data_IF_144027805531
#
_entry.id   IF_144027805531
#
_cell.length_a   1.000
_cell.length_b   1.000
_cell.length_c   1.000
_cell.angle_alpha   90.00
_cell.angle_beta   90.00
_cell.angle_gamma   90.00
#
_symmetry.space_group_name_H-M   'P 1'
#
loop_
_entity.id
_entity.type
_entity.pdbx_description
1 polymer ?
#
# COMPACT_ATOMS: atom_id res chain seq x y z
N UNK A 1 -53.66 -56.83 -60.15
CA UNK A 1 -53.93 -55.75 -60.72
C UNK A 1 -52.61 -54.73 -61.07
N UNK A 2 -52.68 -54.25 -62.42
CA UNK A 2 -51.70 -53.24 -62.97
C UNK A 2 -52.05 -51.52 -62.28
N UNK A 3 -51.25 -50.80 -62.73
CA UNK A 3 -49.91 -50.21 -63.31
C UNK A 3 -48.83 -49.56 -62.92
N UNK A 4 -48.11 -49.85 -64.13
CA UNK A 4 -46.53 -48.53 -64.54
C UNK A 4 -47.11 -47.33 -64.91
N UNK A 5 -47.00 -46.35 -64.51
CA UNK A 5 -45.77 -45.04 -65.25
C UNK A 5 -45.04 -44.59 -63.99
N UNK A 6 -43.63 -44.35 -64.63
CA UNK A 6 -43.09 -43.07 -65.48
C UNK A 6 -42.80 -41.98 -64.41
N UNK A 7 -41.19 -41.32 -64.76
CA UNK A 7 -40.48 -40.32 -64.35
C UNK A 7 -40.79 -39.00 -64.22
N UNK A 8 -40.57 -37.66 -63.13
CA UNK A 8 -40.48 -36.34 -63.49
C UNK A 8 -38.93 -35.42 -63.19
N UNK A 9 -38.27 -36.06 -63.99
CA UNK A 9 -37.49 -34.79 -64.19
C UNK A 9 -38.20 -33.58 -64.54
N UNK A 10 -37.54 -32.77 -63.13
CA UNK A 10 -38.78 -31.23 -62.89
C UNK A 10 -36.98 -30.70 -62.18
N UNK A 11 -36.32 -29.87 -62.90
CA UNK A 11 -35.88 -28.20 -62.84
C UNK A 11 -35.16 -28.25 -60.95
N UNK A 12 -33.94 -27.09 -61.86
CA UNK A 12 -33.11 -25.98 -61.18
C UNK A 12 -32.58 -26.73 -59.90
N UNK A 13 -31.17 -26.77 -60.01
CA UNK A 13 -30.04 -25.88 -60.63
C UNK A 13 -30.54 -24.19 -60.48
N UNK A 14 -30.27 -24.20 -59.12
CA UNK A 14 -30.26 -22.55 -58.53
C UNK A 14 -30.07 -21.98 -56.89
N UNK A 15 -29.06 -22.83 -56.74
CA UNK A 15 -28.31 -23.08 -55.00
C UNK A 15 -26.98 -23.09 -54.47
N UNK A 16 -26.03 -22.00 -55.25
CA UNK A 16 -24.66 -22.23 -55.10
C UNK A 16 -24.08 -20.73 -55.41
N UNK A 17 -24.59 -19.60 -55.08
CA UNK A 17 -24.28 -18.25 -55.22
C UNK A 17 -24.65 -17.33 -53.79
N UNK A 18 -24.32 -18.23 -53.05
CA UNK A 18 -24.45 -17.24 -51.89
C UNK A 18 -23.20 -17.56 -50.54
N UNK A 19 -22.38 -18.21 -51.09
CA UNK A 19 -21.39 -18.25 -50.23
C UNK A 19 -19.79 -17.52 -50.42
N UNK A 20 -20.28 -16.34 -51.35
CA UNK A 20 -18.99 -15.43 -51.96
C UNK A 20 -18.98 -14.04 -51.86
N UNK A 21 -19.88 -13.45 -50.60
CA UNK A 21 -20.33 -12.14 -50.05
C UNK A 21 -19.09 -12.31 -48.84
N UNK A 22 -17.52 -12.48 -49.38
CA UNK A 22 -16.55 -12.30 -48.49
C UNK A 22 -16.45 -10.76 -47.79
N UNK A 23 -17.08 -10.83 -47.11
CA UNK A 23 -17.21 -9.36 -46.57
C UNK A 23 -15.94 -8.56 -46.38
N UNK A 24 -15.37 -7.92 -46.97
CA UNK A 24 -14.34 -6.59 -47.64
C UNK A 24 -14.14 -6.64 -45.88
N UNK A 25 -13.94 -7.15 -45.00
CA UNK A 25 -13.56 -6.89 -43.57
C UNK A 25 -12.09 -6.44 -43.95
N UNK A 26 -11.43 -5.54 -45.33
CA UNK A 26 -10.22 -5.06 -45.27
C UNK A 26 -9.58 -4.92 -43.35
N UNK A 27 -8.43 -4.90 -42.90
CA UNK A 27 -8.31 -4.83 -41.64
C UNK A 27 -7.96 -3.59 -41.70
N UNK A 28 -7.84 -3.21 -43.03
CA UNK A 28 -6.89 -1.10 -43.00
C UNK A 28 -8.04 -0.20 -42.63
N UNK A 29 -9.63 -0.73 -42.62
CA UNK A 29 -11.07 0.16 -42.75
C UNK A 29 -11.01 0.59 -41.56
N UNK A 30 -10.74 -0.85 -40.32
CA UNK A 30 -10.53 -0.50 -39.15
C UNK A 30 -9.71 0.59 -37.70
N UNK A 31 -8.61 0.86 -38.67
CA UNK A 31 -7.49 1.82 -38.20
C UNK A 31 -7.20 2.96 -39.00
N UNK A 32 -6.73 3.70 -38.47
CA UNK A 32 -5.90 5.27 -39.10
C UNK A 32 -4.75 5.34 -38.28
N UNK A 33 -4.17 6.49 -39.07
CA UNK A 33 -2.95 6.71 -38.48
C UNK A 33 -2.94 8.42 -37.57
N UNK A 34 -2.03 8.28 -36.43
CA UNK A 34 -1.72 10.02 -36.00
C UNK A 34 -0.43 10.40 -36.17
N UNK A 35 -0.40 11.50 -37.11
CA UNK A 35 1.39 12.02 -36.96
C UNK A 35 0.81 13.24 -36.59
N UNK A 36 2.27 13.86 -35.72
CA UNK A 36 2.46 14.98 -35.37
C UNK A 36 4.17 15.50 -34.99
N UNK A 37 3.79 16.84 -34.56
CA UNK A 37 4.88 17.64 -33.92
C UNK A 37 4.60 18.09 -32.56
N UNK A 38 5.79 17.73 -32.14
CA UNK A 38 6.04 18.37 -30.54
C UNK A 38 7.21 19.61 -30.74
N UNK A 39 7.29 20.85 -31.12
CA UNK A 39 7.69 22.25 -30.87
C UNK A 39 8.55 21.92 -29.81
N UNK A 40 10.11 21.83 -29.54
CA UNK A 40 11.25 21.89 -28.20
C UNK A 40 10.95 20.49 -27.33
N UNK A 41 10.23 19.80 -27.86
CA UNK A 41 10.31 18.32 -27.35
C UNK A 41 11.74 18.03 -26.55
N UNK A 42 11.74 17.66 -25.67
CA UNK A 42 13.05 16.79 -25.02
C UNK A 42 13.49 15.34 -25.32
N UNK A 43 14.75 14.97 -24.74
CA UNK A 43 15.18 13.33 -25.23
C UNK A 43 13.67 12.97 -24.20
N UNK A 44 14.01 11.54 -24.17
CA UNK A 44 12.46 10.61 -24.16
C UNK A 44 10.93 11.33 -24.34
N UNK A 45 11.10 12.32 -24.92
CA UNK A 45 9.69 12.45 -25.17
C UNK A 45 8.89 11.16 -26.29
N UNK A 46 7.68 11.21 -26.25
CA UNK A 46 6.69 10.35 -26.86
C UNK A 46 5.40 10.41 -26.58
N UNK A 47 4.59 10.12 -27.31
CA UNK A 47 3.41 9.88 -27.80
C UNK A 47 2.52 8.38 -27.61
N UNK A 48 1.40 8.32 -26.88
CA UNK A 48 0.56 7.01 -26.80
C UNK A 48 -0.95 7.39 -27.21
N UNK A 49 -1.28 5.91 -27.64
CA UNK A 49 -3.03 6.35 -27.06
C UNK A 49 -3.70 5.63 -26.29
N UNK A 50 -4.52 6.42 -25.43
CA UNK A 50 -5.15 5.92 -24.17
C UNK A 50 -5.44 4.44 -23.95
N UNK A 51 -5.86 4.18 -23.74
CA UNK A 51 -6.31 2.64 -23.95
C UNK A 51 -5.61 1.43 -24.52
N UNK A 52 -4.57 2.07 -25.46
CA UNK A 52 -3.85 1.49 -26.42
C UNK A 52 -2.66 1.42 -26.49
N UNK A 53 -1.62 1.02 -25.01
CA UNK A 53 -0.19 2.48 -24.49
C UNK A 53 0.86 1.08 -25.42
N UNK A 54 0.71 -0.04 -25.95
CA UNK A 54 1.68 -0.54 -27.14
C UNK A 54 1.14 0.20 -28.02
N UNK A 55 0.68 0.88 -28.38
CA UNK A 55 0.44 1.94 -29.79
C UNK A 55 1.07 3.21 -29.18
N UNK A 56 2.55 3.07 -28.73
CA UNK A 56 3.25 4.16 -28.28
C UNK A 56 4.46 4.59 -29.67
N UNK A 57 5.33 5.49 -29.79
CA UNK A 57 5.92 6.39 -30.57
C UNK A 57 6.88 7.33 -29.80
N UNK A 58 8.28 6.73 -30.21
CA UNK A 58 8.86 8.44 -29.73
C UNK A 58 8.58 9.31 -30.29
N UNK A 59 9.31 10.48 -29.70
CA UNK A 59 9.16 11.96 -31.15
C UNK A 59 10.55 12.30 -31.20
N UNK A 60 10.74 11.67 -32.41
CA UNK A 60 12.03 11.79 -33.36
C UNK A 60 12.15 13.39 -34.15
N UNK A 61 13.02 14.12 -34.36
CA UNK A 61 13.33 15.66 -34.55
C UNK A 61 12.20 16.40 -34.46
N UNK A 62 11.34 16.25 -33.43
CA UNK A 62 10.51 17.44 -32.85
C UNK A 62 9.05 16.36 -33.27
N UNK A 63 8.92 15.30 -34.16
CA UNK A 63 7.97 14.71 -34.74
C UNK A 63 7.76 13.09 -34.36
N UNK A 64 6.61 12.53 -34.53
CA UNK A 64 6.07 11.42 -34.31
C UNK A 64 4.87 10.62 -34.97
N UNK A 65 4.86 9.48 -34.77
CA UNK A 65 3.89 8.39 -35.76
C UNK A 65 3.01 7.02 -35.12
N UNK A 66 2.07 7.96 -34.66
CA UNK A 66 0.91 6.24 -34.43
C UNK A 66 0.32 5.95 -35.21
N UNK A 67 0.82 4.33 -35.26
CA UNK A 67 -0.37 3.57 -36.98
C UNK A 67 -0.55 2.74 -36.21
N UNK A 68 -1.79 2.04 -36.59
CA UNK A 68 -3.26 1.29 -36.27
C UNK A 68 -4.35 1.92 -35.00
N UNK A 69 -3.76 2.83 -35.31
CA UNK A 69 -5.32 3.37 -34.23
C UNK A 69 -6.18 3.26 -34.62
N UNK A 70 -7.16 2.59 -33.31
CA UNK A 70 -8.30 2.85 -34.00
C UNK A 70 -9.09 3.71 -34.45
N UNK A 71 -10.45 3.28 -35.48
CA UNK A 71 -10.98 4.58 -36.11
C UNK A 71 -12.06 5.27 -35.18
N UNK A 72 -12.54 6.46 -35.05
CA UNK A 72 -13.32 6.97 -33.90
C UNK A 72 -12.50 8.10 -34.00
N UNK A 73 -13.10 8.85 -32.64
CA UNK A 73 -12.18 10.00 -31.62
C UNK A 73 -11.06 8.92 -30.61
N UNK A 74 -10.06 9.12 -30.78
CA UNK A 74 -9.04 8.40 -29.71
C UNK A 74 -8.46 9.46 -28.95
N UNK A 75 -8.14 9.19 -27.90
CA UNK A 75 -7.55 10.47 -26.63
C UNK A 75 -5.43 10.21 -26.99
N UNK A 76 -4.64 10.65 -27.34
CA UNK A 76 -3.25 10.87 -27.24
C UNK A 76 -2.45 11.32 -26.49
N UNK A 77 -2.01 10.62 -25.74
CA UNK A 77 -1.39 11.50 -24.98
C UNK A 77 0.08 12.19 -25.34
N UNK A 78 0.57 13.03 -25.35
CA UNK A 78 1.59 13.68 -25.51
C UNK A 78 2.29 13.72 -24.45
N UNK A 79 3.80 13.41 -24.38
CA UNK A 79 4.95 13.92 -23.27
C UNK A 79 5.88 14.60 -23.75
N UNK A 80 6.51 15.76 -23.06
CA UNK A 80 7.42 16.70 -23.70
C UNK A 80 8.69 15.84 -23.73
N UNK A 81 8.59 14.97 -22.50
CA UNK A 81 10.22 14.27 -22.06
C UNK A 81 10.77 14.74 -21.28
N UNK A 82 10.10 15.58 -20.23
CA UNK A 82 11.19 16.64 -19.15
C UNK A 82 9.49 16.54 -18.22
N UNK A 83 8.75 17.31 -18.18
CA UNK A 83 7.66 17.72 -17.02
C UNK A 83 6.11 17.89 -17.52
N UNK A 84 6.05 17.87 -18.86
CA UNK A 84 4.56 18.42 -19.29
C UNK A 84 4.33 17.37 -20.63
N UNK A 85 2.97 17.03 -20.26
CA UNK A 85 2.12 16.07 -20.92
C UNK A 85 0.63 16.35 -20.75
N UNK A 86 0.15 16.31 -22.02
CA UNK A 86 -1.32 16.68 -22.89
C UNK A 86 -2.07 15.34 -23.34
N UNK A 87 -3.43 15.11 -22.82
CA UNK A 87 -4.30 14.66 -23.46
C UNK A 87 -4.86 15.27 -24.25
N UNK A 88 -5.23 14.92 -25.64
CA UNK A 88 -5.23 15.34 -26.89
C UNK A 88 -6.61 14.28 -27.48
N UNK A 89 -7.77 14.79 -27.44
CA UNK A 89 -8.55 13.97 -28.44
C UNK A 89 -8.24 14.27 -29.91
N UNK A 90 -8.12 13.08 -30.26
CA UNK A 90 -7.90 13.16 -32.18
C UNK A 90 -9.01 12.27 -32.85
N UNK A 91 -9.58 12.95 -33.84
CA UNK A 91 -10.86 12.23 -34.87
C UNK A 91 -9.69 11.22 -35.77
N UNK A 92 -9.71 10.24 -35.88
CA UNK A 92 -8.88 8.62 -36.82
C UNK A 92 -10.14 8.20 -37.79
N UNK A 93 -9.81 8.68 -38.80
CA UNK A 93 -10.49 8.33 -40.28
C UNK A 93 -10.07 7.22 -40.90
N UNK A 94 -10.39 6.18 -41.36
CA UNK A 94 -10.37 4.74 -41.64
C UNK A 94 -9.22 5.18 -43.00
N UNK A 95 -7.87 4.66 -43.23
CA UNK A 95 -7.33 4.83 -43.95
C UNK A 95 -6.37 5.74 -44.45
N UNK A 96 -6.72 7.10 -42.99
CA UNK A 96 -5.92 8.28 -43.15
C UNK A 96 -5.08 8.55 -42.27
N UNK A 97 -4.55 10.19 -42.61
CA UNK A 97 -3.20 10.47 -41.36
C UNK A 97 -4.10 11.90 -40.94
N UNK A 98 -4.26 11.50 -39.58
CA UNK A 98 -4.48 13.06 -38.84
C UNK A 98 -3.54 13.37 -38.10
N UNK A 99 -3.48 14.96 -38.52
CA UNK A 99 -2.19 15.31 -37.83
C UNK A 99 -2.57 16.26 -36.49
N UNK A 100 -1.15 16.51 -35.64
CA UNK A 100 -1.03 17.20 -34.63
C UNK A 100 -0.53 18.14 -34.59
N UNK A 101 -0.45 19.18 -33.81
CA UNK A 101 1.15 20.18 -33.76
C UNK A 101 0.76 20.69 -32.19
N UNK A 102 1.87 20.37 -31.44
CA UNK A 102 2.24 20.84 -29.86
C UNK A 102 3.21 21.61 -29.52
N UNK A 103 3.25 22.25 -28.85
CA UNK A 103 4.24 23.60 -28.05
C UNK A 103 4.83 23.04 -26.93
N UNK A 104 5.69 22.01 -27.09
CA UNK A 104 5.92 21.96 -25.17
C UNK A 104 5.76 22.80 -24.45
N UNK A 105 6.43 24.05 -24.66
CA UNK A 105 5.94 24.76 -23.38
C UNK A 105 4.76 25.45 -23.26
N UNK A 106 3.64 25.08 -23.83
CA UNK A 106 2.31 25.51 -23.70
C UNK A 106 1.36 24.25 -23.42
N UNK A 107 2.38 23.05 -23.23
CA UNK A 107 1.55 21.97 -22.54
C UNK A 107 1.49 22.03 -21.29
N UNK A 108 0.45 21.40 -20.33
CA UNK A 108 0.31 21.09 -19.04
C UNK A 108 1.03 21.00 -18.65
N UNK A 109 2.06 21.48 -17.23
CA UNK A 109 2.76 20.34 -15.96
C UNK A 109 1.77 18.99 -16.14
N UNK A 110 2.86 17.81 -16.48
CA UNK A 110 2.19 16.73 -15.94
C UNK A 110 2.59 16.37 -14.22
N UNK A 111 1.61 15.62 -13.27
CA UNK A 111 1.52 15.29 -12.78
C UNK A 111 1.76 14.00 -12.13
N UNK A 112 2.81 13.62 -10.97
CA UNK A 112 3.14 12.04 -10.51
C UNK A 112 1.75 11.79 -9.28
N UNK A 113 1.59 10.57 -9.71
CA UNK A 113 0.56 9.86 -8.64
C UNK A 113 1.75 8.96 -8.22
N UNK A 114 1.38 8.82 -6.45
CA UNK A 114 2.06 8.26 -5.37
C UNK A 114 1.43 7.68 -5.02
N UNK A 115 1.29 5.92 -5.73
CA UNK A 115 0.70 4.93 -5.12
C UNK A 115 1.28 4.39 -3.16
N UNK A 116 0.20 4.61 -2.60
CA UNK A 116 -0.08 4.14 -0.99
C UNK A 116 -0.91 3.35 -0.81
N UNK A 117 -0.44 1.89 -1.49
CA UNK A 117 -0.93 0.68 -1.17
C UNK A 117 -0.60 0.21 0.36
N UNK A 118 -2.14 -0.23 0.56
CA UNK A 118 -2.65 -0.34 2.14
C UNK A 118 -3.27 -1.99 1.87
N UNK A 119 -2.57 -2.75 2.47
CA UNK A 119 -3.52 -4.12 2.55
C UNK A 119 -3.71 -4.34 4.00
N UNK A 120 -4.80 -4.81 3.67
CA UNK A 120 -5.52 -5.21 4.92
C UNK A 120 -5.16 -6.51 5.74
N UNK A 121 -4.93 -6.06 7.07
CA UNK A 121 -4.66 -6.94 8.01
C UNK A 121 -2.73 -7.18 8.15
N UNK A 122 -2.54 -5.79 7.63
CA UNK A 122 -0.80 -5.30 8.68
C UNK A 122 -0.05 -6.03 7.64
N UNK A 123 -0.38 -6.36 6.63
CA UNK A 123 0.98 -6.67 5.45
C UNK A 123 1.71 -5.29 5.36
N UNK A 124 2.84 -5.22 4.53
CA UNK A 124 4.02 -3.80 4.17
C UNK A 124 3.19 -3.78 3.00
N UNK A 125 2.65 -2.69 2.24
CA UNK A 125 2.62 -2.65 0.79
C UNK A 125 3.72 -2.47 -0.10
N UNK A 126 4.79 -2.53 0.76
CA UNK A 126 6.18 -1.96 -0.20
C UNK A 126 6.53 -2.40 -1.47
N UNK A 127 6.48 -4.10 -1.33
CA UNK A 127 6.49 -5.21 -2.77
C UNK A 127 5.71 -5.17 -3.68
N UNK A 128 4.41 -3.94 -3.40
CA UNK A 128 2.84 -3.74 -4.53
C UNK A 128 3.47 -3.30 -5.79
N UNK A 129 2.53 -3.76 -6.45
CA UNK A 129 2.71 -3.15 -8.31
C UNK A 129 1.76 -2.44 -8.29
N UNK A 130 2.02 -1.43 -9.32
CA UNK A 130 1.09 0.00 -9.08
C UNK A 130 0.74 -0.20 -10.97
N UNK A 131 0.06 -0.03 -11.39
CA UNK A 131 -0.88 0.52 -12.76
C UNK A 131 -1.32 1.62 -13.21
N UNK A 132 -1.83 2.10 -13.87
CA UNK A 132 -2.73 3.10 -14.55
C UNK A 132 -3.03 2.75 -15.90
N UNK A 133 -4.69 2.61 -15.65
CA UNK A 133 -5.25 1.64 -16.88
C UNK A 133 -4.81 2.79 -18.15
N UNK A 134 -4.83 2.10 -19.21
CA UNK A 134 -4.99 2.97 -20.97
C UNK A 134 -3.35 3.35 -20.50
N UNK A 135 -2.36 3.95 -19.81
CA UNK A 135 -1.10 4.29 -19.64
C UNK A 135 0.12 3.04 -20.19
N UNK A 136 1.28 3.87 -20.22
CA UNK A 136 2.58 3.11 -19.90
C UNK A 136 3.11 2.45 -19.21
N UNK A 137 2.30 3.20 -17.60
CA UNK A 137 2.77 2.95 -16.56
C UNK A 137 1.95 1.39 -16.11
N UNK A 138 2.94 0.61 -16.54
CA UNK A 138 2.08 -0.71 -15.81
C UNK A 138 3.50 -1.62 -15.59
N UNK A 139 3.18 -2.21 -14.16
CA UNK A 139 3.85 -2.93 -13.54
C UNK A 139 5.14 -2.20 -12.49
N UNK A 140 4.56 -1.07 -12.33
CA UNK A 140 5.57 -0.15 -11.40
C UNK A 140 5.55 -0.94 -10.21
N UNK A 141 6.63 -0.59 -9.47
CA UNK A 141 6.71 -0.70 -8.22
C UNK A 141 6.51 0.27 -6.93
N UNK A 142 5.44 -0.02 -6.25
CA UNK A 142 4.84 1.36 -5.63
C UNK A 142 5.69 1.96 -4.43
N UNK A 143 7.10 1.68 -4.44
CA UNK A 143 8.21 2.30 -3.86
C UNK A 143 9.23 2.42 -4.49
N UNK A 144 9.08 2.77 -5.89
CA UNK A 144 9.72 3.63 -6.96
C UNK A 144 9.77 4.90 -6.54
N UNK A 145 11.27 5.51 -6.20
CA UNK A 145 11.16 6.55 -5.80
C UNK A 145 10.38 7.37 -6.42
N UNK A 146 10.24 7.97 -8.28
CA UNK A 146 9.45 8.41 -8.73
C UNK A 146 8.10 8.27 -8.63
N UNK A 147 7.26 7.29 -8.02
CA UNK A 147 5.85 6.90 -8.17
C UNK A 147 5.55 7.04 -9.62
N UNK A 148 4.30 7.47 -10.05
CA UNK A 148 3.67 6.86 -11.65
C UNK A 148 3.63 8.36 -12.03
N UNK A 149 4.77 8.40 -13.18
CA UNK A 149 5.01 9.33 -14.11
C UNK A 149 5.17 9.50 -15.43
N UNK A 150 5.45 10.07 -16.51
CA UNK A 150 4.13 11.41 -16.32
C UNK A 150 2.90 10.97 -16.88
N UNK A 151 1.99 11.90 -16.02
CA UNK A 151 0.17 11.59 -15.96
C UNK A 151 -0.28 13.23 -16.49
N UNK A 152 -0.97 13.27 -17.57
CA UNK A 152 -1.65 14.57 -18.26
C UNK A 152 -2.76 14.72 -16.92
N UNK A 153 -3.73 16.06 -16.67
CA UNK A 153 -4.53 16.12 -15.95
C UNK A 153 -5.87 15.39 -16.42
N UNK A 154 -6.80 14.67 -15.38
CA UNK A 154 -7.95 13.72 -16.20
C UNK A 154 -7.83 12.96 -15.42
N UNK A 155 -8.76 11.74 -15.51
CA UNK A 155 -9.63 10.98 -14.71
C UNK A 155 -8.79 9.23 -15.30
N UNK A 156 -8.49 8.47 -13.91
CA UNK A 156 -7.65 7.61 -14.31
C UNK A 156 -7.77 6.10 -13.80
N UNK A 157 -7.51 5.40 -13.65
CA UNK A 157 -8.01 4.15 -12.91
C UNK A 157 -6.61 3.70 -12.55
N UNK A 158 -6.21 3.83 -11.24
CA UNK A 158 -5.04 3.66 -10.67
C UNK A 158 -5.65 2.32 -10.25
N UNK A 159 -4.62 0.92 -10.49
CA UNK A 159 -4.37 -0.24 -9.99
C UNK A 159 -3.59 -0.67 -9.16
N UNK A 160 -3.73 -1.32 -8.00
CA UNK A 160 -2.64 -1.64 -7.42
C UNK A 160 -2.81 -3.79 -7.12
N UNK A 161 -1.46 -4.03 -7.30
CA UNK A 161 -1.31 -5.93 -7.53
C UNK A 161 -0.78 -6.22 -5.97
N UNK A 162 -0.40 -6.84 -4.96
CA UNK A 162 0.16 -7.67 -4.29
C UNK A 162 -0.07 -9.15 -4.24
N UNK A 163 0.98 -9.97 -4.03
CA UNK A 163 0.67 -11.41 -4.22
C UNK A 163 0.40 -11.75 -2.65
N UNK A 164 -1.11 -12.25 -2.72
CA UNK A 164 -2.35 -13.18 -1.78
C UNK A 164 -3.41 -12.00 -1.45
N UNK A 165 -3.38 -11.12 -2.27
CA UNK A 165 -4.32 -9.87 -1.96
C UNK A 165 -5.07 -9.46 -3.57
N UNK A 166 -6.18 -9.16 -3.35
CA UNK A 166 -6.95 -8.79 -4.44
C UNK A 166 -6.21 -7.82 -5.47
N UNK A 167 -6.72 -7.42 -6.30
CA UNK A 167 -6.09 -6.68 -7.20
C UNK A 167 -7.50 -5.52 -7.01
N UNK A 168 -7.03 -4.49 -6.74
CA UNK A 168 -7.68 -3.06 -6.53
C UNK A 168 -7.45 -2.11 -7.54
N UNK A 169 -8.83 -1.78 -7.79
CA UNK A 169 -8.63 -0.54 -8.57
C UNK A 169 -9.24 1.21 -8.14
N UNK A 170 -9.13 1.71 -8.02
CA UNK A 170 -9.41 3.20 -7.76
C UNK A 170 -9.64 4.24 -8.93
N UNK A 171 -10.63 5.13 -9.02
CA UNK A 171 -10.86 5.86 -10.18
C UNK A 171 -10.41 7.26 -9.59
N UNK A 172 -8.99 8.18 -9.90
CA UNK A 172 -8.27 9.26 -9.69
C UNK A 172 -8.43 10.17 -10.86
N UNK A 173 -8.93 11.17 -9.99
CA UNK A 173 -8.74 12.76 -10.58
C UNK A 173 -7.32 12.99 -10.55
N UNK A 174 -6.38 13.17 -11.52
CA UNK A 174 -5.39 13.61 -11.79
C UNK A 174 -5.25 15.29 -12.11
N UNK A 175 -4.89 16.54 -11.02
CA UNK A 175 -5.08 17.52 -11.50
C UNK A 175 -3.36 17.88 -11.98
N UNK A 176 -2.82 18.77 -12.69
CA UNK A 176 -1.97 19.62 -13.39
C UNK A 176 -1.05 19.93 -12.51
N UNK A 177 0.15 19.70 -12.37
CA UNK A 177 1.30 20.34 -11.51
C UNK A 177 1.54 19.63 -10.50
N UNK A 178 0.69 18.49 -10.48
CA UNK A 178 0.82 17.97 -8.65
C UNK A 178 1.67 16.55 -8.65
N UNK A 179 2.15 16.10 -7.27
CA UNK A 179 2.30 15.20 -6.62
C UNK A 179 1.52 14.90 -5.54
N UNK A 180 0.28 13.59 -5.74
CA UNK A 180 -0.79 13.35 -5.57
C UNK A 180 -0.62 12.18 -4.70
N UNK A 181 -0.77 11.34 -3.51
CA UNK A 181 -0.67 10.77 -2.94
C UNK A 181 -1.97 10.05 -2.98
N UNK A 182 -2.04 8.49 -2.78
CA UNK A 182 -3.07 7.77 -3.47
C UNK A 182 -3.18 6.88 -2.91
N UNK A 183 -4.13 6.71 -1.60
CA UNK A 183 -4.52 5.29 -1.16
C UNK A 183 -5.36 4.46 -1.51
N UNK A 184 -4.24 2.84 -2.22
CA UNK A 184 -5.35 2.21 -2.78
C UNK A 184 -5.36 1.06 -1.27
N UNK A 185 -6.92 0.32 -1.07
CA UNK A 185 -6.61 -0.54 -0.25
C UNK A 185 -7.08 -1.61 -0.91
N UNK A 186 -6.11 -2.84 -0.68
CA UNK A 186 -5.87 -4.12 -0.96
C UNK A 186 -6.19 -5.21 0.24
N UNK A 187 -7.51 -5.75 -0.11
CA UNK A 187 -8.00 -6.94 0.44
C UNK A 187 -7.55 -8.39 0.46
N UNK A 188 -7.59 -9.17 1.22
CA UNK A 188 -7.02 -10.83 1.23
C UNK A 188 -7.55 -11.23 -0.27
N UNK A 189 -7.13 -11.88 -0.59
CA UNK A 189 -7.66 -12.82 -1.89
C UNK A 189 -7.85 -14.19 -0.89
N UNK A 190 -9.44 -13.72 -0.20
CA UNK A 190 -9.41 -16.17 0.53
C UNK A 190 -9.22 -16.93 -0.13
N UNK A 191 -9.69 -16.41 -1.68
CA UNK A 191 -9.94 -18.19 -2.68
C UNK A 191 -8.61 -18.05 -3.01
N UNK A 192 -7.06 -17.53 -2.60
CA UNK A 192 -5.88 -18.07 -2.96
C UNK A 192 -5.54 -18.70 -2.38
N UNK A 193 -4.71 -20.08 -2.84
CA UNK A 193 -4.44 -20.90 -1.63
C UNK A 193 -3.04 -20.68 -0.54
N UNK A 194 -2.19 -18.85 -1.44
CA UNK A 194 -1.67 -18.03 -0.32
C UNK A 194 -2.25 -17.11 -0.09
N UNK A 195 -2.61 -17.28 0.65
CA UNK A 195 -3.22 -15.28 1.26
C UNK A 195 -2.71 -14.81 2.38
N UNK A 196 -2.95 -13.32 1.64
CA UNK A 196 -2.20 -12.19 2.33
C UNK A 196 -0.41 -12.61 2.92
N UNK A 197 -0.16 -12.47 3.88
CA UNK A 197 1.21 -12.56 4.07
C UNK A 197 1.70 -14.01 3.75
N UNK A 198 0.99 -15.03 3.70
CA UNK A 198 1.79 -16.35 3.04
C UNK A 198 1.90 -16.42 1.98
N UNK A 199 1.33 -15.13 1.12
CA UNK A 199 2.11 -15.27 -0.36
C UNK A 199 3.15 -14.37 -0.26
N UNK A 200 4.72 -14.95 1.07
CA UNK A 200 5.08 -13.98 0.85
C UNK A 200 5.67 -12.33 1.09
N UNK A 201 4.45 -12.16 1.08
CA UNK A 201 3.88 -10.83 1.68
C UNK A 201 4.92 -10.54 2.95
N UNK A 202 5.68 -9.52 3.48
CA UNK A 202 6.02 -9.39 4.58
C UNK A 202 5.14 -8.75 5.50
N UNK A 203 4.85 -9.15 7.31
CA UNK A 203 4.68 -8.23 7.93
C UNK A 203 4.68 -6.94 7.91
N UNK A 204 3.98 -5.81 8.40
CA UNK A 204 4.23 -4.99 9.27
C UNK A 204 5.55 -5.14 10.08
N UNK A 205 6.85 -3.89 10.56
CA UNK A 205 7.27 -4.12 11.60
C UNK A 205 6.75 -4.45 12.76
N UNK A 206 7.43 -5.67 13.31
CA UNK A 206 7.05 -6.46 14.53
C UNK A 206 5.42 -6.98 14.66
N UNK A 207 5.17 -7.40 13.63
CA UNK A 207 4.03 -8.67 13.27
C UNK A 207 4.86 -9.70 12.82
N UNK A 208 3.71 -10.92 13.24
CA UNK A 208 4.14 -12.39 12.56
C UNK A 208 2.72 -12.74 12.13
N UNK A 209 2.99 -13.52 10.51
CA UNK A 209 2.23 -13.90 9.46
C UNK A 209 1.26 -15.23 10.20
N UNK A 210 -0.07 -15.14 10.78
CA UNK A 210 -1.04 -16.01 11.19
C UNK A 210 -1.44 -16.90 9.73
N UNK A 211 -1.93 -18.11 10.08
CA UNK A 211 -1.95 -19.43 8.97
C UNK A 211 -3.66 -18.91 8.27
N UNK A 212 -4.26 -17.55 8.69
CA UNK A 212 -5.20 -16.69 7.74
C UNK A 212 -4.98 -16.24 7.51
N UNK A 213 -4.06 -15.61 7.16
CA UNK A 213 -3.29 -15.28 5.82
C UNK A 213 -2.40 -13.43 6.16
N UNK A 214 -3.28 -13.17 7.64
CA UNK A 214 -3.05 -11.90 8.43
C UNK A 214 -1.82 -11.81 9.24
N UNK A 215 -1.61 -10.53 9.63
CA UNK A 215 -0.49 -10.27 10.36
C UNK A 215 -0.99 -9.72 11.75
N UNK A 216 -0.10 -10.32 12.80
CA UNK A 216 -0.91 -10.04 14.29
C UNK A 216 0.29 -9.74 15.03
N UNK A 217 0.33 -9.31 16.20
CA UNK A 217 1.14 -9.00 16.53
C UNK A 217 1.89 -10.30 17.68
N UNK A 218 1.08 -11.40 17.80
CA UNK A 218 1.21 -12.87 18.12
C UNK A 218 0.30 -13.98 17.78
N UNK A 219 1.01 -15.09 17.23
CA UNK A 219 0.74 -16.05 16.86
C UNK A 219 0.58 -17.77 17.99
N UNK A 220 1.76 -17.07 19.24
CA UNK A 220 2.10 -17.72 20.30
C UNK A 220 2.50 -16.88 21.24
N UNK A 221 2.81 -17.50 22.53
CA UNK A 221 3.23 -16.89 23.46
C UNK A 221 4.61 -16.15 23.46
N UNK A 222 5.72 -16.84 22.61
CA UNK A 222 6.91 -17.22 21.53
C UNK A 222 7.22 -15.81 21.11
N UNK A 223 5.86 -15.38 20.53
CA UNK A 223 5.96 -13.82 19.61
C UNK A 223 6.08 -12.89 20.60
N UNK A 224 5.89 -12.96 21.64
CA UNK A 224 5.31 -11.98 22.72
C UNK A 224 6.53 -11.21 23.81
N UNK A 225 8.09 -12.53 23.57
CA UNK A 225 8.96 -12.02 24.52
C UNK A 225 8.58 -12.82 25.91
N UNK A 226 9.54 -12.43 26.82
CA UNK A 226 9.90 -12.98 27.99
C UNK A 226 8.81 -12.93 29.33
N UNK A 227 7.66 -13.93 29.24
CA UNK A 227 6.24 -13.60 30.07
C UNK A 227 5.33 -13.55 29.38
N UNK A 228 5.63 -13.01 28.30
CA UNK A 228 4.13 -12.08 27.55
C UNK A 228 3.74 -13.48 27.14
N UNK A 229 2.15 -13.40 27.00
CA UNK A 229 0.82 -14.31 27.01
C UNK A 229 0.38 -13.65 25.35
N UNK A 230 0.34 -14.55 24.65
CA UNK A 230 -0.71 -14.22 23.15
C UNK A 230 -2.21 -14.48 23.82
N UNK A 231 -2.81 -13.51 23.44
CA UNK A 231 -4.61 -13.45 23.66
C UNK A 231 -5.10 -14.01 22.74
N UNK A 232 -6.38 -14.83 22.49
CA UNK A 232 -7.29 -15.57 21.73
C UNK A 232 -7.44 -14.01 20.65
N UNK A 233 -7.07 -12.69 20.63
CA UNK A 233 -7.63 -11.52 19.96
C UNK A 233 -6.36 -11.83 19.22
N UNK A 234 -4.71 -12.15 19.42
CA UNK A 234 -3.22 -11.74 18.75
C UNK A 234 -2.93 -10.92 19.45
N UNK A 235 -3.07 -10.56 20.45
CA UNK A 235 -2.54 -9.27 21.11
C UNK A 235 -1.59 -9.86 21.88
N UNK A 236 -0.35 -9.16 22.41
CA UNK A 236 0.34 -9.67 23.44
C UNK A 236 0.23 -9.27 25.24
N UNK A 237 -0.84 -10.03 25.55
CA UNK A 237 -0.96 -9.67 26.70
C UNK A 237 0.28 -9.64 27.66
N UNK A 238 0.36 -9.22 28.98
CA UNK A 238 1.28 -9.30 29.92
C UNK A 238 2.87 -9.10 29.62
N UNK A 239 2.84 -8.21 28.20
CA UNK A 239 4.42 -7.96 28.15
C UNK A 239 4.50 -6.38 29.33
N UNK A 240 5.49 -7.08 30.26
CA UNK A 240 5.89 -6.44 31.29
C UNK A 240 6.75 -4.88 30.24
N UNK A 241 6.15 -3.63 30.30
CA UNK A 241 6.62 -2.48 29.76
C UNK A 241 8.35 -2.66 31.03
N UNK A 242 9.42 -2.54 30.15
CA UNK A 242 10.57 -2.76 30.49
C UNK A 242 10.44 -4.46 30.64
N UNK A 243 10.38 -5.11 31.26
CA UNK A 243 10.45 -6.23 31.90
C UNK A 243 11.13 -7.49 30.63
N UNK A 244 12.30 -7.68 30.53
CA UNK A 244 12.68 -8.82 29.26
C UNK A 244 12.93 -7.65 28.20
N UNK A 245 13.00 -6.61 27.92
CA UNK A 245 13.48 -5.50 26.91
C UNK A 245 15.34 -5.93 26.62
N UNK A 246 15.48 -5.85 25.71
CA UNK A 246 17.16 -6.27 25.79
C UNK A 246 18.11 -4.52 26.03
N UNK A 247 18.80 -4.65 26.68
CA UNK A 247 20.00 -3.73 27.34
C UNK A 247 21.50 -3.81 26.85
N UNK A 248 22.00 -2.82 26.83
CA UNK A 248 23.41 -2.60 26.53
C UNK A 248 23.98 -1.86 27.88
N UNK A 249 23.11 -1.52 28.78
CA UNK A 249 23.87 -1.13 30.62
C UNK A 249 22.91 -0.82 31.20
N UNK A 250 23.11 -0.93 32.49
CA UNK A 250 22.19 -0.73 33.76
C UNK A 250 20.81 0.66 33.96
N UNK A 251 21.62 1.73 33.05
CA UNK A 251 20.23 3.00 32.94
C UNK A 251 19.53 2.55 31.17
N UNK A 252 19.97 2.12 30.76
CA UNK A 252 19.17 1.43 29.42
C UNK A 252 18.24 0.81 29.42
N UNK A 253 17.36 0.07 31.11
CA UNK A 253 16.03 -0.12 31.53
C UNK A 253 15.57 0.48 31.95
N UNK A 254 14.34 0.55 31.94
CA UNK A 254 13.00 1.46 32.81
C UNK A 254 13.30 1.54 34.66
N UNK A 255 13.37 2.36 35.15
CA UNK A 255 12.82 2.59 36.75
C UNK A 255 12.77 1.01 37.29
N UNK A 256 13.33 0.57 38.21
CA UNK A 256 12.83 -0.61 38.94
C UNK A 256 13.50 -1.96 38.24
N UNK A 257 13.98 -1.43 37.02
CA UNK A 257 14.85 -3.03 36.29
C UNK A 257 16.15 -2.77 36.42
N UNK A 258 17.08 -3.44 35.76
CA UNK A 258 17.85 -3.61 35.95
C UNK A 258 18.99 -4.78 35.02
N UNK A 259 19.73 -4.06 34.16
CA UNK A 259 20.27 -5.27 33.04
C UNK A 259 21.06 -5.72 33.30
N UNK A 260 20.64 -7.16 33.00
CA UNK A 260 21.03 -8.40 33.64
C UNK A 260 21.36 -9.33 32.03
N UNK A 261 22.47 -10.19 32.01
CA UNK A 261 22.49 -10.94 30.63
C UNK A 261 21.89 -10.30 29.25
N UNK A 262 22.06 -9.01 29.45
CA UNK A 262 21.47 -8.41 28.53
C UNK A 262 20.34 -8.05 28.12
N UNK A 263 19.55 -7.95 28.92
CA UNK A 263 17.95 -7.95 29.07
C UNK A 263 17.39 -7.11 30.40
N UNK A 264 16.41 -6.19 30.47
CA UNK A 264 16.23 -5.51 31.73
C UNK A 264 15.40 -6.71 32.39
N UNK A 265 15.97 -6.97 33.65
CA UNK A 265 15.31 -7.92 34.41
C UNK A 265 14.78 -7.37 36.25
N UNK A 266 13.58 -7.49 36.23
CA UNK A 266 13.28 -7.26 38.12
C UNK A 266 14.39 -7.87 38.62
N UNK A 267 14.43 -7.86 40.24
CA UNK A 267 15.00 -8.22 41.35
C UNK A 267 14.47 -9.68 41.74
N UNK A 268 13.32 -9.74 41.84
CA UNK A 268 12.69 -10.40 42.31
C UNK A 268 11.68 -10.92 41.35
N UNK A 269 12.29 -11.04 39.78
CA UNK A 269 12.06 -11.68 38.74
C UNK A 269 10.79 -10.94 37.86
N UNK A 270 10.57 -10.56 36.46
CA UNK A 270 9.51 -9.78 35.93
C UNK A 270 8.09 -10.38 37.11
N UNK A 271 7.37 -11.79 36.81
CA UNK A 271 6.51 -11.66 37.12
C UNK A 271 6.06 -11.52 38.61
N UNK A 272 7.06 -11.35 39.53
CA UNK A 272 6.40 -10.69 41.10
C UNK A 272 6.78 -9.25 40.54
N UNK A 273 7.76 -8.86 40.06
CA UNK A 273 7.46 -7.28 39.61
C UNK A 273 6.04 -6.85 38.72
N UNK A 274 5.59 -7.51 38.16
CA UNK A 274 4.11 -7.29 37.47
C UNK A 274 3.12 -7.32 38.53
N UNK A 275 3.53 -7.97 39.05
CA UNK A 275 2.30 -8.11 40.72
C UNK A 275 2.31 -7.43 41.76
N UNK A 276 3.58 -6.67 41.30
CA UNK A 276 4.12 -5.37 42.59
C UNK A 276 4.22 -4.09 41.99
N UNK A 277 4.92 -4.24 41.31
CA UNK A 277 4.68 -2.59 40.10
C UNK A 277 4.51 -2.63 38.37
N UNK A 278 4.88 -1.47 37.45
CA UNK A 278 5.13 -2.13 36.46
C UNK A 278 3.85 -1.76 35.32
N UNK A 279 2.71 -1.66 35.31
CA UNK A 279 2.06 -0.87 34.23
C UNK A 279 2.58 0.31 34.23
N UNK A 280 2.81 0.69 33.10
CA UNK A 280 2.78 2.57 32.67
C UNK A 280 1.61 3.10 33.51
N UNK A 281 1.99 4.70 33.73
CA UNK A 281 1.15 5.46 33.95
C UNK A 281 1.29 6.48 33.43
N UNK A 282 -0.02 7.34 32.69
CA UNK A 282 0.61 8.26 32.07
C UNK A 282 -0.23 9.47 32.49
N UNK A 283 0.73 10.36 32.77
CA UNK A 283 0.16 12.09 33.05
C UNK A 283 -0.23 12.80 32.15
N UNK A 284 -2.11 12.48 32.49
CA UNK A 284 -2.79 13.28 31.35
C UNK A 284 -3.40 14.61 32.46
N UNK A 285 -2.99 15.86 31.51
CA UNK A 285 -3.43 17.09 32.21
C UNK A 285 -5.31 16.97 32.44
N UNK A 286 -4.80 17.07 34.02
CA UNK A 286 -6.28 17.21 34.58
C UNK A 286 -6.18 15.79 35.17
N UNK A 287 -5.73 14.28 34.74
CA UNK A 287 -5.97 13.10 35.93
C UNK A 287 -4.58 12.74 36.56
N UNK A 288 -4.93 12.71 37.62
CA UNK A 288 -3.88 12.01 38.41
C UNK A 288 -3.34 10.87 37.90
N UNK A 289 -2.39 10.11 37.09
CA UNK A 289 -2.05 8.83 36.65
C UNK A 289 -2.55 7.86 37.68
N UNK A 290 -3.93 7.26 36.99
CA UNK A 290 -4.34 6.24 37.89
C UNK A 290 -3.23 4.63 37.98
N UNK A 291 -3.11 4.33 39.08
CA UNK A 291 -2.90 2.59 39.00
C UNK A 291 -3.34 2.16 39.22
N UNK A 292 -4.89 2.50 39.43
CA UNK A 292 -5.65 1.33 40.41
C UNK A 292 -6.07 0.05 39.54
N UNK A 293 -6.38 0.28 38.44
CA UNK A 293 -6.31 -1.26 37.56
C UNK A 293 -5.28 -2.41 37.79
N UNK A 294 -3.85 -1.66 37.98
CA UNK A 294 -2.96 -2.88 37.95
C UNK A 294 -2.74 -3.01 39.33
N UNK A 295 -2.86 -1.79 40.39
CA UNK A 295 -1.77 -1.73 41.74
C UNK A 295 -3.19 -1.36 42.09
N UNK A 296 -4.20 -1.81 43.57
CA UNK A 296 -4.72 -1.03 44.11
C UNK A 296 -4.39 0.06 45.63
N UNK A 297 -4.24 1.32 44.91
CA UNK A 297 -3.87 2.04 46.01
C UNK A 297 -2.35 2.65 45.59
N UNK A 298 -2.03 1.96 44.32
CA UNK A 298 -0.30 2.68 43.89
C UNK A 298 -0.42 3.56 42.86
N UNK A 299 0.56 4.48 42.89
CA UNK A 299 0.91 5.78 42.81
C UNK A 299 1.79 5.84 41.14
N UNK A 300 1.39 6.41 40.26
CA UNK A 300 2.23 7.11 38.90
C UNK A 300 3.41 7.49 39.61
N UNK A 301 4.90 6.86 39.60
CA UNK A 301 6.18 7.76 39.74
C UNK A 301 6.35 7.87 38.25
N UNK A 302 7.26 9.48 38.65
CA UNK A 302 8.44 9.78 37.12
C UNK A 302 9.87 9.58 37.90
N UNK A 303 10.82 9.42 37.00
CA UNK A 303 11.87 9.17 37.48
C UNK A 303 12.65 10.81 37.44
N UNK A 304 12.69 11.26 38.39
CA UNK A 304 13.32 12.67 38.10
C UNK A 304 14.56 12.77 37.21
N UNK A 305 14.36 13.90 36.66
CA UNK A 305 15.53 13.90 35.58
C UNK A 305 14.99 13.68 33.92
N UNK A 306 13.80 13.20 33.88
CA UNK A 306 12.86 13.03 32.53
C UNK A 306 12.39 14.06 32.36
N UNK A 307 12.34 14.60 30.98
CA UNK A 307 11.70 15.89 30.55
C UNK A 307 11.10 15.67 29.13
N UNK A 308 9.86 16.67 28.93
CA UNK A 308 9.45 16.41 27.33
C UNK A 308 8.38 15.28 27.76
N UNK A 309 7.83 14.51 25.97
CA UNK A 309 7.11 13.44 25.91
C UNK A 309 7.84 12.22 26.91
N UNK A 310 9.15 12.22 27.21
CA UNK A 310 9.45 11.36 28.08
C UNK A 310 8.94 11.54 29.90
N UNK A 311 8.93 12.35 29.72
CA UNK A 311 8.00 12.75 31.20
C UNK A 311 6.76 12.45 31.51
N UNK A 312 5.54 11.67 30.60
CA UNK A 312 4.82 11.66 30.33
C UNK A 312 4.08 10.36 30.72
N UNK A 313 5.23 9.63 31.18
CA UNK A 313 5.20 7.60 30.86
C UNK A 313 6.11 7.69 32.28
N UNK A 314 5.13 7.43 33.44
CA UNK A 314 5.53 7.36 34.53
C UNK A 314 5.65 5.23 34.98
N UNK A 315 5.47 5.16 35.81
CA UNK A 315 5.27 3.53 36.42
C UNK A 315 4.54 3.41 37.44
N UNK A 316 3.59 2.97 37.93
CA UNK A 316 3.15 2.12 39.30
C UNK A 316 3.62 1.45 39.73
N UNK A 317 4.10 2.11 41.19
CA UNK A 317 4.29 2.06 42.24
C UNK A 317 3.54 1.98 43.32
N UNK A 318 3.87 0.71 44.72
CA UNK A 318 3.25 0.94 45.83
C UNK A 318 3.56 1.98 46.43
N UNK A 319 2.42 2.49 47.18
CA UNK A 319 2.72 3.38 48.23
C UNK A 319 3.32 2.89 49.48
N UNK A 320 3.69 3.99 50.19
CA UNK A 320 4.84 3.54 51.96
C UNK A 320 4.73 4.92 52.55
N UNK A 321 4.66 4.25 54.02
CA UNK A 321 5.27 5.17 54.72
C UNK A 321 6.44 5.30 55.79
N UNK A 322 6.71 4.27 55.19
CA UNK A 322 7.99 3.66 55.77
C UNK A 322 8.82 2.34 54.97
N UNK A 323 10.26 2.45 55.26
CA UNK A 323 10.68 1.70 54.06
C UNK A 323 10.52 0.31 54.54
N UNK A 324 10.03 -0.10 55.51
CA UNK A 324 9.55 -1.11 55.82
C UNK A 324 8.15 -2.20 54.78
N UNK A 325 7.36 -1.20 54.46
CA UNK A 325 6.50 -1.29 53.25
C UNK A 325 7.13 -1.57 51.95
N UNK A 326 8.11 -1.06 51.66
CA UNK A 326 9.06 -1.57 50.22
C UNK A 326 9.39 -2.41 50.68
N UNK A 327 9.17 -3.21 49.35
CA UNK A 327 10.33 -4.44 48.70
C UNK A 327 11.52 -3.95 49.71
N UNK A 328 12.27 -5.06 49.57
CA UNK A 328 13.94 -5.43 49.97
C UNK A 328 14.75 -4.71 49.19
N UNK A 329 14.42 -3.99 48.41
CA UNK A 329 15.22 -3.48 47.51
C UNK A 329 14.78 -1.95 47.18
N UNK A 330 13.73 -1.46 47.78
CA UNK A 330 13.44 -0.33 47.36
C UNK A 330 13.03 0.70 48.46
N UNK A 331 13.29 2.14 48.24
CA UNK A 331 12.92 2.58 49.88
C UNK A 331 11.95 3.62 49.58
N UNK A 332 11.32 3.86 50.67
CA UNK A 332 10.30 4.52 50.99
C UNK A 332 10.81 6.47 50.69
N UNK A 333 9.98 6.97 49.35
CA UNK A 333 10.12 8.37 49.08
C UNK A 333 9.00 9.26 50.68
N UNK A 334 9.45 9.16 51.55
CA UNK A 334 8.34 10.00 52.18
C UNK A 334 8.00 11.37 51.51
N UNK A 335 8.20 11.79 50.77
CA UNK A 335 8.24 12.95 50.30
C UNK A 335 6.97 12.32 49.11
N UNK A 336 6.91 12.29 48.36
CA UNK A 336 5.92 11.63 47.38
C UNK A 336 5.22 10.51 47.53
N UNK A 337 5.36 9.53 49.16
CA UNK A 337 4.77 8.77 49.85
C UNK A 337 4.40 7.18 48.77
N UNK A 338 5.81 6.37 48.52
CA UNK A 338 5.86 5.95 47.46
C UNK A 338 6.75 5.02 47.37
N UNK A 339 7.62 3.81 46.81
CA UNK A 339 8.57 2.66 46.70
C UNK A 339 9.56 3.49 45.55
N UNK A 340 10.23 3.80 45.64
CA UNK A 340 11.41 4.42 44.85
C UNK A 340 12.47 3.37 44.73
N UNK A 341 13.37 3.15 44.37
CA UNK A 341 14.64 2.38 44.31
C UNK A 341 15.77 3.68 44.06
#
# INVERSE_FOLDING_TARGET
>A
MRPIPRPTLALAALGALAAGCGGLASPDLQTGEVSGTVAGAKAGAYAYVLGAPGLRAAVEDGAFRLERVPVGTAQVVVFDGEARAELVAVEVRPASRSRLARDAAAMPLAARVVPVPRPVGGSAGATARCSVDGTALADVPAVAAGGLFPLPAGQFSLRAALPGFKTSAKLVAVPEAASLPVEVELEIDDAAPLRGCLAGTPCEVGLVCAGDGRCYECTQDADCGAGGVCSAEHVCANRPLGCGEPCAAGDACRAGLTCSGGTCQAIAGCAAWMQSFGSACRFEPGYPGTCAQSLAGGRCWVAPGLSGEAAEVGYCTAPCATGAQCPTSYACDATAGVCVR
#
